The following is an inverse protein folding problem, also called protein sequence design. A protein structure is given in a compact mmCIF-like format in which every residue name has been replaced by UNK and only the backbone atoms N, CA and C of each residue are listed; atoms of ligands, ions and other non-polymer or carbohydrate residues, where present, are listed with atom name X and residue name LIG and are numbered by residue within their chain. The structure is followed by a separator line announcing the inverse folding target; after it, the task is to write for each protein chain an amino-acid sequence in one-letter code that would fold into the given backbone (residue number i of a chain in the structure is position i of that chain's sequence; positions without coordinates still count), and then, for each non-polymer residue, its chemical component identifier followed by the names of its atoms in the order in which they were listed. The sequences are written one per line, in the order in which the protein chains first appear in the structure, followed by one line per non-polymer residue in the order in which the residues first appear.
data_IF_977328515282
#
_entry.id   IF_977328515282
#
_cell.length_a   1.000
_cell.length_b   1.000
_cell.length_c   1.000
_cell.angle_alpha   90.00
_cell.angle_beta   90.00
_cell.angle_gamma   90.00
#
_symmetry.space_group_name_H-M   'P 1'
#
loop_
_entity.id
_entity.type
_entity.pdbx_description
1 polymer ?
#
# COMPACT_ATOMS: atom_id res chain seq x y z
N UNK A 1 -48.19 -15.69 -17.27
CA UNK A 1 -47.42 -14.80 -16.18
C UNK A 1 -46.31 -13.92 -16.56
N UNK A 2 -45.89 -12.72 -16.77
CA UNK A 2 -44.75 -12.19 -17.87
C UNK A 2 -43.79 -11.90 -16.50
N UNK A 3 -42.34 -12.59 -17.29
CA UNK A 3 -41.05 -12.57 -16.47
C UNK A 3 -40.69 -11.11 -16.62
N UNK A 4 -40.60 -10.78 -15.32
CA UNK A 4 -40.14 -9.26 -15.33
C UNK A 4 -38.39 -9.44 -15.54
N UNK A 5 -38.23 -8.41 -16.38
CA UNK A 5 -36.84 -8.21 -16.63
C UNK A 5 -35.87 -7.39 -15.57
N UNK A 6 -34.64 -8.25 -14.74
CA UNK A 6 -34.12 -7.55 -13.80
C UNK A 6 -33.22 -6.44 -14.69
N UNK A 7 -33.37 -4.99 -14.52
CA UNK A 7 -33.14 -3.67 -14.46
C UNK A 7 -31.54 -3.41 -13.71
N UNK A 8 -31.70 -4.41 -12.64
CA UNK A 8 -30.71 -3.69 -11.66
C UNK A 8 -28.83 -4.46 -12.26
N UNK A 9 -28.66 -4.63 -13.07
CA UNK A 9 -27.07 -5.29 -13.92
C UNK A 9 -26.91 -3.51 -14.81
N UNK A 10 -25.74 -2.97 -14.32
CA UNK A 10 -25.20 -2.10 -14.74
C UNK A 10 -24.78 -2.67 -16.18
N UNK A 11 -25.46 -2.11 -17.51
CA UNK A 11 -24.69 -2.85 -18.34
C UNK A 11 -23.35 -2.30 -19.31
N UNK A 12 -22.31 -2.76 -18.73
CA UNK A 12 -21.00 -2.97 -19.37
C UNK A 12 -21.23 -2.98 -20.64
N UNK A 13 -20.80 -1.82 -21.10
CA UNK A 13 -20.89 -1.36 -22.38
C UNK A 13 -19.14 -1.43 -22.75
N UNK A 14 -18.56 -2.46 -22.99
CA UNK A 14 -17.28 -2.89 -23.63
C UNK A 14 -17.50 -2.13 -24.77
N UNK A 15 -16.69 -0.90 -24.59
CA UNK A 15 -16.63 -0.74 -26.45
C UNK A 15 -15.83 -1.55 -26.86
N UNK A 16 -16.08 -1.60 -28.59
CA UNK A 16 -15.18 -2.98 -29.12
C UNK A 16 -14.38 -2.70 -29.60
N UNK A 17 -13.30 -1.21 -29.95
CA UNK A 17 -12.13 -0.73 -29.91
C UNK A 17 -11.33 -0.44 -28.70
N UNK A 18 -10.88 -1.70 -27.98
CA UNK A 18 -10.02 -1.92 -27.10
C UNK A 18 -9.16 -2.48 -27.50
N UNK A 19 -7.55 -1.81 -27.99
CA UNK A 19 -6.58 -2.14 -27.41
C UNK A 19 -6.19 -2.92 -26.40
N UNK A 20 -5.81 -4.32 -26.98
CA UNK A 20 -5.69 -5.16 -26.00
C UNK A 20 -4.05 -4.69 -25.04
N UNK A 21 -3.88 -3.68 -24.39
CA UNK A 21 -3.30 -3.45 -23.83
C UNK A 21 -2.60 -4.30 -22.55
N UNK A 22 -1.98 -5.07 -22.60
CA UNK A 22 -1.96 -6.58 -21.83
C UNK A 22 -0.87 -6.01 -21.05
N UNK A 23 -1.47 -5.52 -19.73
CA UNK A 23 -1.12 -4.88 -18.51
C UNK A 23 -0.11 -5.82 -17.77
N UNK A 24 0.03 -7.45 -18.04
CA UNK A 24 1.03 -8.32 -17.33
C UNK A 24 2.73 -8.12 -18.13
N UNK A 25 2.76 -7.56 -19.77
CA UNK A 25 4.03 -7.39 -20.09
C UNK A 25 4.48 -6.22 -19.91
N UNK A 26 4.16 -5.29 -20.05
CA UNK A 26 4.01 -3.69 -19.65
C UNK A 26 4.67 -3.87 -18.05
N UNK A 27 3.88 -4.24 -17.53
CA UNK A 27 3.78 -4.41 -15.89
C UNK A 27 5.22 -5.07 -15.24
N UNK A 28 5.73 -6.05 -16.00
CA UNK A 28 6.84 -6.60 -15.66
C UNK A 28 8.26 -6.02 -16.15
N UNK A 29 8.08 -4.88 -17.63
CA UNK A 29 9.00 -4.33 -18.09
C UNK A 29 9.29 -3.33 -17.18
N UNK A 30 8.18 -2.22 -16.77
CA UNK A 30 8.50 -1.37 -15.65
C UNK A 30 9.13 -1.56 -14.45
N UNK A 31 8.89 -2.77 -14.28
CA UNK A 31 9.73 -3.25 -12.78
C UNK A 31 11.25 -3.44 -12.88
N UNK A 32 11.50 -3.61 -14.44
CA UNK A 32 12.81 -4.14 -14.49
C UNK A 32 12.86 -2.88 -14.61
N UNK A 33 12.97 -1.43 -15.55
CA UNK A 33 12.95 -0.48 -15.50
C UNK A 33 13.00 0.18 -14.52
N UNK A 34 12.28 0.21 -12.95
CA UNK A 34 12.55 0.80 -11.93
C UNK A 34 13.62 0.49 -11.23
N UNK A 35 13.98 -0.80 -11.12
CA UNK A 35 14.98 -1.59 -10.59
C UNK A 35 16.15 -0.91 -11.48
N UNK A 36 16.08 -0.86 -12.57
CA UNK A 36 17.31 -0.60 -13.04
C UNK A 36 17.68 1.45 -13.26
N UNK A 37 16.66 2.35 -13.16
CA UNK A 37 16.50 3.27 -12.48
C UNK A 37 16.83 3.77 -11.39
N UNK A 38 16.12 3.08 -10.49
CA UNK A 38 16.53 3.22 -8.83
C UNK A 38 18.20 3.30 -8.57
N UNK A 39 18.93 2.54 -9.28
CA UNK A 39 20.31 2.01 -8.63
C UNK A 39 21.17 3.47 -9.05
N UNK A 40 22.27 3.99 -8.43
CA UNK A 40 23.19 4.62 -8.17
C UNK A 40 24.56 3.95 -9.63
N UNK A 41 23.91 2.70 -10.17
CA UNK A 41 24.61 1.77 -10.82
C UNK A 41 24.43 2.43 -12.37
N UNK A 42 23.57 2.85 -12.79
CA UNK A 42 22.64 3.26 -14.19
C UNK A 42 23.55 4.63 -14.48
N UNK A 43 23.54 5.13 -13.29
CA UNK A 43 23.94 6.74 -13.50
C UNK A 43 25.74 6.18 -14.04
N UNK A 44 26.85 5.64 -13.16
CA UNK A 44 28.10 5.67 -13.27
C UNK A 44 28.48 4.96 -14.80
N UNK A 45 27.74 4.27 -15.46
CA UNK A 45 27.77 3.23 -16.34
C UNK A 45 27.15 4.26 -17.71
N UNK A 46 26.39 5.45 -17.33
CA UNK A 46 26.19 6.20 -18.41
C UNK A 46 27.10 7.39 -18.30
N UNK A 47 27.60 8.00 -17.34
CA UNK A 47 28.84 8.66 -17.23
C UNK A 47 30.34 8.13 -17.86
N UNK A 48 30.60 6.71 -17.82
CA UNK A 48 31.14 6.01 -18.48
C UNK A 48 31.48 6.18 -20.27
N UNK A 49 29.70 5.14 -20.12
CA UNK A 49 29.45 5.64 -21.91
C UNK A 49 29.71 7.22 -22.41
N UNK A 50 29.33 8.15 -21.86
CA UNK A 50 30.40 9.88 -21.88
C UNK A 50 31.53 10.02 -22.60
N UNK A 51 32.08 9.35 -21.49
CA UNK A 51 33.47 9.82 -21.19
C UNK A 51 34.24 9.10 -22.35
N UNK A 52 34.04 7.53 -22.90
CA UNK A 52 34.08 7.13 -23.72
C UNK A 52 33.78 7.39 -25.10
N UNK A 53 32.78 7.65 -25.70
CA UNK A 53 32.16 8.82 -26.47
C UNK A 53 33.24 9.69 -26.93
N UNK A 54 33.17 10.51 -25.57
CA UNK A 54 34.15 11.99 -25.93
C UNK A 54 35.46 11.51 -26.11
N UNK A 55 35.95 10.62 -25.68
CA UNK A 55 37.59 10.23 -25.97
C UNK A 55 37.68 9.63 -27.26
N UNK A 56 36.63 8.82 -27.39
CA UNK A 56 36.90 8.07 -29.21
C UNK A 56 36.92 9.32 -29.88
N UNK A 57 35.54 10.58 -30.10
CA UNK A 57 35.47 11.24 -30.88
C UNK A 57 37.11 12.27 -30.84
N UNK A 58 37.40 12.79 -29.80
CA UNK A 58 39.03 13.35 -29.44
C UNK A 58 39.88 12.79 -30.12
N UNK A 59 40.30 11.15 -30.02
CA UNK A 59 41.50 10.60 -30.48
C UNK A 59 41.18 10.49 -32.18
N UNK A 60 39.66 10.01 -32.19
CA UNK A 60 39.81 9.98 -34.32
C UNK A 60 39.23 11.26 -34.72
N UNK A 61 40.32 12.11 -34.41
CA UNK A 61 40.25 13.87 -34.88
C UNK A 61 40.13 13.33 -36.41
N UNK A 62 41.14 12.72 -36.99
CA UNK A 62 41.11 12.74 -38.29
C UNK A 62 39.94 12.29 -39.40
N UNK A 63 38.94 12.08 -38.50
CA UNK A 63 37.87 11.71 -39.68
C UNK A 63 36.49 12.47 -39.18
N UNK A 64 37.19 13.37 -38.24
CA UNK A 64 36.16 15.09 -37.80
C UNK A 64 34.90 14.74 -37.90
N UNK A 65 34.18 13.17 -37.48
CA UNK A 65 32.78 13.06 -37.57
C UNK A 65 31.71 13.39 -36.44
N UNK A 66 31.98 14.21 -35.82
CA UNK A 66 31.43 15.60 -34.53
C UNK A 66 32.42 16.13 -34.39
N UNK A 67 32.29 16.84 -34.68
CA UNK A 67 33.31 18.24 -34.64
C UNK A 67 32.54 19.12 -33.19
N UNK A 68 33.63 19.42 -32.29
CA UNK A 68 33.14 20.29 -31.22
C UNK A 68 32.19 21.51 -31.84
N UNK A 69 30.22 21.89 -31.19
CA UNK A 69 30.64 20.90 -29.62
C UNK A 69 29.74 19.80 -29.89
N UNK A 70 30.30 19.07 -30.56
CA UNK A 70 29.50 17.73 -30.33
C UNK A 70 27.89 17.03 -30.71
N UNK A 71 27.39 17.67 -31.79
CA UNK A 71 26.17 17.89 -32.13
C UNK A 71 25.59 16.42 -32.19
N UNK A 72 25.82 15.24 -32.82
CA UNK A 72 25.00 14.12 -32.49
C UNK A 72 25.20 13.65 -31.45
N UNK A 73 25.59 13.89 -30.16
CA UNK A 73 25.52 13.87 -28.93
C UNK A 73 24.71 14.20 -28.23
N UNK A 74 24.33 15.66 -28.55
CA UNK A 74 23.27 16.52 -27.91
C UNK A 74 22.01 16.15 -28.39
N UNK A 75 22.10 15.66 -29.76
CA UNK A 75 21.04 15.23 -30.70
C UNK A 75 20.68 14.01 -29.87
N UNK A 76 21.20 13.25 -29.33
CA UNK A 76 20.61 11.87 -29.04
C UNK A 76 20.23 12.31 -27.14
N UNK A 77 20.91 13.08 -26.51
CA UNK A 77 20.42 13.48 -25.42
C UNK A 77 18.93 13.83 -25.23
N UNK A 78 18.79 14.96 -26.25
CA UNK A 78 17.59 15.64 -26.41
C UNK A 78 16.68 14.22 -26.85
N UNK A 79 16.63 13.62 -27.65
CA UNK A 79 16.17 12.48 -28.06
C UNK A 79 15.33 11.05 -26.68
N UNK A 80 16.81 11.09 -25.84
CA UNK A 80 16.63 10.07 -24.76
C UNK A 80 15.71 11.10 -23.36
N UNK A 81 15.85 12.39 -23.78
CA UNK A 81 14.95 13.03 -22.80
C UNK A 81 13.61 13.31 -23.05
N UNK A 82 13.40 13.34 -24.27
CA UNK A 82 11.67 13.47 -25.00
C UNK A 82 11.40 12.26 -24.89
N UNK A 83 11.68 10.74 -24.84
CA UNK A 83 10.94 9.90 -24.56
C UNK A 83 10.93 9.52 -22.94
N UNK A 84 11.99 9.75 -22.86
CA UNK A 84 12.34 9.53 -20.74
C UNK A 84 10.69 9.91 -20.12
N UNK A 85 10.41 11.21 -20.54
CA UNK A 85 9.01 12.53 -19.89
C UNK A 85 7.75 11.38 -20.00
N UNK A 86 7.31 10.46 -21.07
CA UNK A 86 6.27 9.63 -21.34
C UNK A 86 6.57 8.81 -20.36
N UNK A 87 7.58 7.42 -20.69
CA UNK A 87 8.39 6.92 -19.75
C UNK A 87 7.78 7.01 -18.22
N UNK A 88 7.99 8.08 -17.59
CA UNK A 88 8.27 8.08 -16.74
C UNK A 88 6.63 8.66 -16.06
N UNK A 89 6.31 9.34 -16.98
CA UNK A 89 4.60 9.70 -16.65
C UNK A 89 4.36 8.24 -16.36
N UNK A 90 3.88 7.04 -17.24
CA UNK A 90 3.83 6.34 -16.87
C UNK A 90 4.04 4.94 -15.86
N UNK A 91 5.34 5.33 -15.80
CA UNK A 91 5.87 4.38 -14.28
C UNK A 91 4.67 5.25 -13.16
N UNK A 92 4.64 6.78 -13.11
CA UNK A 92 4.33 6.96 -11.96
C UNK A 92 2.72 6.91 -12.10
N UNK A 93 1.68 7.22 -13.45
CA UNK A 93 0.34 6.39 -12.77
C UNK A 93 0.20 5.47 -12.63
N UNK A 94 1.22 4.75 -13.02
CA UNK A 94 1.44 2.76 -11.94
C UNK A 94 1.81 2.63 -10.40
N UNK A 95 2.71 3.67 -10.38
CA UNK A 95 2.90 3.49 -9.03
C UNK A 95 1.81 4.23 -8.43
N UNK A 96 1.37 5.23 -8.79
CA UNK A 96 -0.31 5.88 -7.87
C UNK A 96 -1.34 5.10 -7.88
N UNK A 97 -1.56 4.60 -8.87
CA UNK A 97 -2.65 3.37 -8.72
C UNK A 97 -1.82 2.18 -7.48
N UNK A 98 -0.93 1.88 -7.59
CA UNK A 98 -0.31 0.71 -6.30
C UNK A 98 -0.62 1.73 -4.71
N UNK A 99 0.01 3.21 -5.11
CA UNK A 99 -0.23 3.50 -3.58
C UNK A 99 -1.82 3.44 -3.41
N UNK A 100 -2.62 3.85 -4.37
CA UNK A 100 -4.03 4.24 -4.21
C UNK A 100 -4.76 2.80 -3.46
N UNK A 101 -4.38 2.15 -3.78
CA UNK A 101 -4.87 0.83 -3.13
C UNK A 101 -4.65 0.45 -2.13
N UNK A 102 -2.98 0.77 -1.60
CA UNK A 102 -2.60 0.01 -0.63
C UNK A 102 -3.39 0.76 0.54
N UNK A 103 -3.77 2.70 -0.20
CA UNK A 103 -3.77 3.31 0.82
C UNK A 103 -5.77 2.77 1.50
N UNK A 104 -6.43 2.76 0.19
CA UNK A 104 -7.66 1.96 0.95
C UNK A 104 -7.72 0.73 1.71
N UNK A 105 -6.35 -0.04 1.35
CA UNK A 105 -6.42 -1.20 1.82
C UNK A 105 -5.90 -0.94 3.91
N UNK A 106 -4.91 -0.17 3.98
CA UNK A 106 -5.15 0.58 5.01
C UNK A 106 -5.75 1.02 5.97
N UNK A 107 -6.74 1.81 5.13
CA UNK A 107 -8.40 2.50 5.71
C UNK A 107 -9.29 1.15 6.20
N UNK A 108 -9.17 0.24 5.38
CA UNK A 108 -10.45 -0.83 5.66
C UNK A 108 -10.24 -1.55 6.53
N UNK A 109 -8.51 -1.73 6.74
CA UNK A 109 -7.69 -2.53 8.11
C UNK A 109 -7.75 -1.58 9.12
N UNK A 110 -7.81 -0.37 9.22
CA UNK A 110 -7.82 1.04 10.41
C UNK A 110 -9.27 0.73 10.69
N UNK A 111 -9.94 0.93 10.09
CA UNK A 111 -11.41 1.00 10.19
C UNK A 111 -12.18 -0.49 11.12
N UNK A 112 -11.83 -1.71 10.86
CA UNK A 112 -11.78 -3.18 11.45
C UNK A 112 -11.31 -2.85 12.83
N UNK A 113 -9.95 -2.70 13.03
CA UNK A 113 -9.25 -2.34 14.07
C UNK A 113 -9.80 -1.63 14.99
N UNK A 114 -10.70 -0.06 14.39
CA UNK A 114 -10.88 0.47 15.36
C UNK A 114 -12.72 -0.40 15.99
N UNK A 115 -13.23 -0.69 15.27
CA UNK A 115 -14.48 -1.49 15.38
C UNK A 115 -14.49 -2.74 16.61
N UNK A 116 -13.11 -3.56 16.07
CA UNK A 116 -12.64 -4.52 17.28
C UNK A 116 -12.28 -3.96 18.39
N UNK A 117 -11.25 -2.62 18.55
CA UNK A 117 -10.88 -2.20 19.67
C UNK A 117 -12.26 -1.47 20.91
N UNK A 118 -13.47 -1.23 19.76
CA UNK A 118 -14.80 -0.55 20.66
C UNK A 118 -15.67 -2.12 20.85
N UNK A 119 -15.44 -3.21 20.24
CA UNK A 119 -16.36 -4.22 20.57
C UNK A 119 -15.72 -4.72 21.88
N UNK A 120 -14.17 -5.03 21.94
CA UNK A 120 -13.25 -5.54 23.14
C UNK A 120 -13.25 -4.44 24.26
N UNK A 121 -13.64 -3.28 24.23
CA UNK A 121 -13.58 -2.37 25.32
C UNK A 121 -14.99 -2.70 26.03
N UNK A 122 -16.36 -2.72 24.81
CA UNK A 122 -17.61 -2.93 25.68
C UNK A 122 -17.60 -4.31 26.25
N UNK A 123 -17.06 -5.45 25.90
CA UNK A 123 -17.06 -6.96 26.61
C UNK A 123 -16.14 -6.37 27.53
N UNK A 124 -15.09 -5.94 27.99
CA UNK A 124 -14.38 -5.27 29.17
C UNK A 124 -15.28 -4.54 30.07
N UNK A 125 -16.01 -3.72 29.04
CA UNK A 125 -16.76 -3.24 30.14
C UNK A 125 -17.83 -4.12 30.89
N UNK A 126 -18.59 -5.16 29.98
CA UNK A 126 -19.75 -5.70 30.61
C UNK A 126 -18.72 -6.91 31.69
N UNK A 127 -18.07 -7.68 31.17
CA UNK A 127 -17.26 -8.30 32.27
C UNK A 127 -17.05 -7.85 33.72
N UNK A 128 -16.96 -6.47 33.41
CA UNK A 128 -16.46 -5.74 34.88
C UNK A 128 -17.70 -5.28 35.71
N UNK A 129 -18.49 -5.22 35.19
CA UNK A 129 -19.79 -5.22 35.91
C UNK A 129 -20.05 -6.41 36.32
N UNK A 130 -19.99 -7.14 35.82
CA UNK A 130 -20.60 -8.73 36.15
C UNK A 130 -19.83 -9.23 37.79
N UNK A 131 -18.10 -8.80 37.29
CA UNK A 131 -17.29 -9.10 38.64
C UNK A 131 -17.67 -8.06 39.87
N UNK A 132 -18.15 -6.73 39.20
CA UNK A 132 -18.47 -5.84 40.53
C UNK A 132 -19.60 -6.38 41.46
N UNK A 133 -20.73 -7.19 40.39
CA UNK A 133 -21.94 -7.75 41.41
C UNK A 133 -21.58 -9.17 42.01
N UNK A 134 -20.53 -9.69 41.91
CA UNK A 134 -20.27 -10.93 42.33
C UNK A 134 -19.75 -10.67 44.14
N UNK A 135 -20.43 -11.15 44.40
CA UNK A 135 -20.22 -10.78 46.16
C UNK A 135 -18.65 -10.69 47.10
N UNK A 136 -18.28 -9.63 46.88
CA UNK A 136 -16.79 -10.17 47.89
C UNK A 136 -16.77 -10.71 49.01
N UNK A 137 -15.51 -11.66 48.92
CA UNK A 137 -15.32 -12.42 50.11
C UNK A 137 -15.26 -11.71 51.76
N UNK A 138 -15.28 -10.86 51.49
CA UNK A 138 -15.94 -9.30 52.85
C UNK A 138 -16.86 -9.73 53.09
N UNK A 139 -18.22 -9.53 52.34
CA UNK A 139 -19.35 -9.66 52.71
C UNK A 139 -19.75 -11.13 52.90
N UNK A 140 -19.10 -11.72 52.43
CA UNK A 140 -19.38 -13.49 52.62
C UNK A 140 -19.09 -14.03 54.27
N UNK A 141 -18.00 -12.86 55.00
CA UNK A 141 -17.65 -13.03 56.29
C UNK A 141 -18.27 -12.58 56.98
N UNK A 142 -18.87 -11.19 56.58
CA UNK A 142 -19.56 -9.97 57.55
C UNK A 142 -20.94 -11.12 57.99
N UNK A 143 -21.94 -11.56 56.44
CA UNK A 143 -22.82 -12.57 56.93
C UNK A 143 -22.66 -14.16 57.58
N UNK A 144 -21.55 -14.69 57.31
CA UNK A 144 -21.01 -15.63 58.14
C UNK A 144 -20.75 -15.46 59.19
N UNK A 145 -20.57 -14.05 60.07
CA UNK A 145 -20.22 -14.01 61.25
C UNK A 145 -21.62 -13.22 61.86
N UNK A 146 -22.47 -12.76 60.92
CA UNK A 146 -23.67 -12.99 61.50
C UNK A 146 -25.02 -14.09 61.90
N UNK A 147 -24.56 -14.81 60.47
CA UNK A 147 -25.02 -16.32 61.36
C UNK A 147 -24.58 -16.98 62.05
N UNK A 148 -23.39 -17.05 62.34
CA UNK A 148 -22.40 -17.88 63.50
C UNK A 148 -23.18 -16.69 64.88
N UNK A 149 -23.47 -15.21 65.08
CA UNK A 149 -24.10 -14.69 65.90
C UNK A 149 -25.10 -14.97 66.44
N UNK A 150 -26.36 -15.16 65.25
CA UNK A 150 -27.52 -15.97 65.56
C UNK A 150 -27.72 -16.85 66.46
N UNK A 151 -27.13 -18.17 65.71
CA UNK A 151 -27.08 -19.32 66.25
C UNK A 151 -26.69 -19.75 67.82
N UNK A 152 -25.63 -18.65 67.95
CA UNK A 152 -24.85 -18.69 69.18
C UNK A 152 -26.09 -17.83 70.51
N UNK A 153 -27.17 -17.14 70.00
CA UNK A 153 -27.68 -16.42 70.79
C UNK A 153 -29.08 -17.62 70.82
N UNK A 154 -29.53 -18.33 69.63
CA UNK A 154 -30.13 -19.26 69.89
C UNK A 154 -30.01 -20.25 71.18
N UNK A 155 -28.57 -20.66 71.13
CA UNK A 155 -28.85 -21.93 71.74
C UNK A 155 -28.28 -21.60 73.63
N UNK A 156 -28.36 -19.85 73.71
CA UNK A 156 -27.89 -19.46 75.51
C UNK A 156 -29.27 -19.45 76.01
N UNK A 157 -30.49 -19.90 75.33
CA UNK A 157 -32.16 -20.45 75.61
C UNK A 157 -32.54 -21.44 76.31
#
# INVERSE_FOLDING_TARGET
MKQRDNLARPRDRQAPLGVHYNPDTFGRFSESIARLMGTARFLIIQTILVIIWISLNVLFLALQWDKYPFILLNLMFSVQAAYAAPLILLAQNRQELRDRRQAETDRAVAASTQANAEFLARELASVRLVLANVVTVDELRDQLEEVIKLLNQQNSK
#
